data_IF_052922585389
#
_entry.id   IF_052922585389
#
_cell.length_a   1.000
_cell.length_b   1.000
_cell.length_c   1.000
_cell.angle_alpha   90.00
_cell.angle_beta   90.00
_cell.angle_gamma   90.00
#
_symmetry.space_group_name_H-M   'P 1'
#
loop_
_entity.id
_entity.type
_entity.pdbx_description
1 polymer ?
#
# COMPACT_ATOMS: atom_id res chain seq x y z
N UNK A 1 8.53 1.24 -19.22
CA UNK A 1 8.42 0.93 -17.81
C UNK A 1 6.98 0.38 -17.75
N UNK A 2 6.69 -0.90 -16.59
CA UNK A 2 5.59 -1.15 -16.89
C UNK A 2 5.47 -0.84 -15.36
N UNK A 3 4.00 -0.35 -14.97
CA UNK A 3 3.57 0.02 -13.34
C UNK A 3 2.46 -0.52 -13.44
N UNK A 4 2.28 -2.32 -12.99
CA UNK A 4 1.20 -2.66 -12.46
C UNK A 4 1.30 -2.79 -10.99
N UNK A 5 -0.15 -2.07 -10.34
CA UNK A 5 -0.27 -1.83 -8.79
C UNK A 5 -0.81 -3.32 -8.65
N UNK A 6 -0.45 -4.19 -7.74
CA UNK A 6 -0.70 -5.68 -7.23
C UNK A 6 -2.19 -5.35 -6.51
N UNK A 7 -2.47 -4.16 -6.50
CA UNK A 7 -3.93 -4.17 -5.38
C UNK A 7 -5.27 -4.27 -6.75
N UNK A 8 -5.18 -5.23 -7.41
CA UNK A 8 -6.54 -4.74 -8.62
C UNK A 8 -6.00 -6.22 -9.50
N UNK A 9 -5.16 -6.79 -9.23
CA UNK A 9 -4.79 -8.14 -10.01
C UNK A 9 -5.12 -9.33 -9.12
N UNK A 10 -5.73 -10.23 -9.75
CA UNK A 10 -5.96 -11.48 -9.48
C UNK A 10 -4.63 -12.60 -9.32
N UNK A 11 -4.84 -13.26 -8.18
CA UNK A 11 -3.46 -13.98 -7.32
C UNK A 11 -2.50 -12.94 -7.59
N UNK A 12 -1.87 -11.81 -6.57
CA UNK A 12 -0.43 -11.56 -7.14
C UNK A 12 0.60 -12.18 -7.12
N UNK A 13 0.97 -13.81 -6.59
CA UNK A 13 1.83 -14.59 -6.64
C UNK A 13 2.12 -14.94 -8.90
N UNK A 14 0.89 -14.97 -8.99
CA UNK A 14 0.58 -14.75 -10.36
C UNK A 14 1.48 -13.59 -11.42
N UNK A 15 1.32 -12.54 -10.68
CA UNK A 15 1.82 -11.33 -11.35
C UNK A 15 3.41 -11.59 -11.13
N UNK A 16 3.69 -11.60 -9.63
CA UNK A 16 5.12 -11.80 -9.72
C UNK A 16 6.22 -12.85 -10.11
N UNK A 17 5.10 -13.97 -10.36
CA UNK A 17 5.74 -15.02 -11.17
C UNK A 17 6.24 -14.76 -12.49
N UNK A 18 4.73 -14.02 -13.66
CA UNK A 18 5.13 -13.29 -14.22
C UNK A 18 6.76 -12.17 -14.46
N UNK A 19 6.44 -11.68 -13.93
CA UNK A 19 7.94 -10.62 -13.43
C UNK A 19 8.94 -11.26 -13.38
N UNK A 20 9.05 -12.10 -12.64
CA UNK A 20 10.27 -13.16 -12.27
C UNK A 20 10.65 -13.79 -13.55
N UNK A 21 9.77 -14.00 -14.37
CA UNK A 21 9.92 -14.85 -15.55
C UNK A 21 10.01 -13.83 -16.88
N UNK A 22 10.26 -13.14 -16.60
CA UNK A 22 10.53 -11.67 -17.73
C UNK A 22 11.72 -11.86 -18.27
N UNK A 23 12.44 -12.14 -19.35
CA UNK A 23 13.93 -12.33 -19.66
C UNK A 23 14.47 -11.58 -20.23
N UNK A 24 14.55 -10.35 -19.01
CA UNK A 24 15.47 -9.70 -18.70
C UNK A 24 16.82 -9.91 -17.91
N UNK A 25 18.11 -10.85 -18.38
CA UNK A 25 18.97 -10.65 -17.13
C UNK A 25 19.32 -9.60 -16.51
N UNK A 26 19.53 -9.63 -15.38
CA UNK A 26 20.07 -8.82 -14.64
C UNK A 26 18.71 -7.71 -14.51
N UNK A 27 17.09 -7.77 -14.99
CA UNK A 27 16.54 -6.60 -14.90
C UNK A 27 16.14 -6.07 -13.54
N UNK A 28 15.59 -5.22 -13.52
CA UNK A 28 15.43 -4.66 -12.15
C UNK A 28 14.11 -4.75 -11.43
N UNK A 29 13.52 -4.83 -10.67
CA UNK A 29 11.99 -5.03 -9.97
C UNK A 29 11.85 -3.91 -9.16
N UNK A 30 11.20 -2.79 -9.74
CA UNK A 30 10.47 -1.58 -8.83
C UNK A 30 9.21 -1.96 -8.21
N UNK A 31 8.69 -1.97 -6.78
CA UNK A 31 7.62 -2.63 -6.87
C UNK A 31 7.37 -1.10 -5.62
N UNK A 32 6.37 0.08 -5.70
CA UNK A 32 5.93 0.53 -4.86
C UNK A 32 4.01 0.18 -4.15
N UNK A 33 4.19 -0.16 -3.43
CA UNK A 33 3.29 -0.83 -2.64
C UNK A 33 2.77 -0.82 -1.46
N UNK A 34 1.73 -1.11 -0.52
CA UNK A 34 0.79 -0.76 0.49
C UNK A 34 0.80 -1.82 1.66
N UNK A 35 1.01 -1.62 2.57
CA UNK A 35 0.80 -2.67 3.49
C UNK A 35 -0.82 -2.63 4.17
N UNK A 36 -1.80 -2.98 3.72
CA UNK A 36 -3.46 -2.76 4.50
C UNK A 36 -3.46 -2.93 5.62
N UNK A 37 -2.54 -3.95 6.32
CA UNK A 37 -2.69 -4.08 7.52
C UNK A 37 -2.10 -3.48 8.64
N UNK A 38 -1.31 -2.74 7.98
CA UNK A 38 -0.52 -1.59 8.82
C UNK A 38 -1.52 -0.05 8.78
N UNK A 39 -2.62 -0.12 7.91
CA UNK A 39 -3.82 1.26 8.28
C UNK A 39 -4.31 0.84 8.61
N UNK A 40 -4.29 0.89 10.97
CA UNK A 40 -4.64 1.06 11.70
C UNK A 40 -5.58 2.09 12.17
N UNK A 41 -6.33 2.51 13.06
CA UNK A 41 -7.31 3.41 13.51
C UNK A 41 -6.97 4.45 13.33
N UNK A 42 -5.37 4.88 13.96
CA UNK A 42 -4.94 5.95 13.62
C UNK A 42 -4.64 6.68 12.31
N UNK A 43 -4.18 5.81 12.21
CA UNK A 43 -3.45 5.66 10.48
C UNK A 43 -4.94 6.55 9.46
N UNK A 44 -5.69 5.36 9.77
CA UNK A 44 -6.80 5.87 8.88
C UNK A 44 -8.03 7.29 9.17
N UNK A 45 -7.95 7.41 10.36
CA UNK A 45 -7.97 9.03 11.04
C UNK A 45 -7.19 9.78 10.41
N UNK A 46 -6.05 9.55 10.68
CA UNK A 46 -5.12 10.56 9.46
C UNK A 46 -5.45 11.11 8.17
N UNK A 47 -5.19 9.92 7.88
CA UNK A 47 -5.65 10.15 6.38
C UNK A 47 -6.72 10.85 5.67
N UNK A 48 -8.06 9.89 6.47
CA UNK A 48 -9.51 9.89 6.05
C UNK A 48 -9.86 11.33 6.38
N UNK A 49 -9.96 11.98 7.61
CA UNK A 49 -9.64 13.44 8.08
C UNK A 49 -9.54 14.22 7.44
N UNK A 50 -8.10 13.98 6.49
CA UNK A 50 -7.76 15.20 5.75
C UNK A 50 -7.61 15.02 4.03
N UNK A 51 -8.54 14.45 3.66
CA UNK A 51 -8.99 14.39 2.52
C UNK A 51 -9.96 15.64 2.10
N UNK A 52 -9.55 16.26 0.75
CA UNK A 52 -9.96 17.40 0.05
C UNK A 52 -11.68 16.84 -0.08
N UNK A 53 -12.61 17.84 0.10
CA UNK A 53 -13.73 17.76 -0.63
C UNK A 53 -13.40 17.69 -1.91
N UNK A 54 -14.08 16.49 -2.64
CA UNK A 54 -13.88 16.06 -4.39
C UNK A 54 -15.05 16.12 -5.21
N UNK A 55 -15.33 16.60 -6.42
CA UNK A 55 -16.01 16.83 -7.04
C UNK A 55 -16.55 15.53 -7.59
N UNK A 56 -15.47 14.64 -7.76
CA UNK A 56 -15.64 12.85 -8.30
C UNK A 56 -14.89 12.23 -6.66
N UNK A 57 -15.56 11.88 -5.84
CA UNK A 57 -14.60 11.35 -4.78
C UNK A 57 -13.93 9.90 -5.04
N UNK A 58 -13.21 9.98 -4.82
CA UNK A 58 -12.24 8.28 -5.16
C UNK A 58 -12.53 7.51 -4.17
N UNK A 59 -11.71 6.14 -4.10
CA UNK A 59 -11.74 5.45 -3.64
C UNK A 59 -11.51 5.46 -1.77
N UNK A 60 -10.75 6.85 -1.41
CA UNK A 60 -10.82 6.80 0.05
C UNK A 60 -11.60 7.57 0.21
N UNK A 61 -12.04 8.62 -0.52
CA UNK A 61 -13.59 9.57 -0.24
C UNK A 61 -14.55 8.20 0.59
N UNK A 62 -15.18 7.10 -0.57
CA UNK A 62 -15.95 6.24 -0.39
C UNK A 62 -15.64 5.93 0.76
N UNK A 63 -14.50 5.14 1.26
CA UNK A 63 -14.37 4.35 2.17
C UNK A 63 -14.08 5.52 3.79
N UNK A 64 -14.19 6.53 3.77
CA UNK A 64 -14.41 7.66 4.28
C UNK A 64 -15.56 7.64 5.11
N UNK A 65 -16.36 7.42 3.70
CA UNK A 65 -18.12 7.85 4.30
C UNK A 65 -18.71 6.74 4.65
N UNK A 66 -17.95 5.70 4.01
CA UNK A 66 -19.20 3.61 4.66
C UNK A 66 -18.48 3.49 5.93
N UNK A 67 -16.82 4.13 6.51
CA UNK A 67 -16.76 3.82 7.42
C UNK A 67 -17.30 4.54 8.68
N UNK A 68 -18.17 6.18 8.66
CA UNK A 68 -18.18 6.79 9.06
C UNK A 68 -19.85 6.33 9.48
N UNK A 69 -20.29 5.85 7.97
CA UNK A 69 -22.37 5.27 8.40
C UNK A 69 -22.41 3.93 8.67
N UNK A 70 -20.94 3.30 8.54
CA UNK A 70 -20.87 2.01 9.64
C UNK A 70 -21.09 1.99 11.33
N UNK A 71 -21.08 3.14 12.19
CA UNK A 71 -20.45 3.28 13.05
C UNK A 71 -19.39 2.19 13.81
N UNK A 72 -18.86 1.57 12.84
CA UNK A 72 -18.13 0.69 13.94
C UNK A 72 -16.72 1.01 13.81
N UNK A 73 -16.14 0.27 14.69
CA UNK A 73 -14.39 0.63 14.94
C UNK A 73 -14.14 0.52 13.32
N UNK A 74 -12.89 1.24 13.54
CA UNK A 74 -11.45 0.89 11.55
C UNK A 74 -11.53 -0.65 11.78
N UNK A 75 -10.81 -1.49 12.94
CA UNK A 75 -10.71 -2.84 12.97
C UNK A 75 -11.78 -3.50 12.37
N UNK A 76 -12.87 -3.76 12.66
CA UNK A 76 -14.37 -4.41 12.51
C UNK A 76 -14.45 -3.96 10.59
N UNK A 77 -14.42 -2.63 10.54
CA UNK A 77 -14.69 -2.07 9.34
C UNK A 77 -13.63 -2.50 7.80
N UNK A 78 -12.28 -1.97 8.59
CA UNK A 78 -11.24 -2.46 7.45
C UNK A 78 -10.75 -3.79 7.76
N UNK A 79 -11.41 -4.85 8.95
CA UNK A 79 -10.86 -6.01 8.13
C UNK A 79 -12.05 -6.98 7.20
N UNK A 80 -13.34 -6.37 7.42
CA UNK A 80 -13.93 -7.05 6.29
C UNK A 80 -14.15 -5.95 4.85
N UNK A 81 -13.73 -4.75 5.03
CA UNK A 81 -13.19 -4.33 3.81
C UNK A 81 -12.19 -5.38 3.02
N UNK A 82 -10.70 -5.29 3.75
CA UNK A 82 -9.18 -6.46 3.44
C UNK A 82 -9.85 -7.56 2.60
N UNK A 83 -11.11 -8.11 3.62
CA UNK A 83 -11.48 -9.48 2.80
C UNK A 83 -12.43 -9.64 1.57
N UNK A 84 -13.49 -8.20 1.65
CA UNK A 84 -14.03 -8.23 0.86
C UNK A 84 -13.58 -7.83 -0.74
N UNK A 85 -12.43 -7.24 -0.62
CA UNK A 85 -11.61 -7.10 -2.11
C UNK A 85 -10.69 -8.03 -1.83
N UNK A 86 -10.23 -8.78 -1.21
CA UNK A 86 -9.09 -10.05 -1.22
C UNK A 86 -7.53 -9.44 -1.04
N UNK A 87 -7.35 -8.03 -0.24
CA UNK A 87 -6.27 -7.43 0.14
C UNK A 87 -5.18 -8.69 0.54
N UNK A 88 -3.98 -8.57 -0.49
CA UNK A 88 -3.02 -9.06 0.22
C UNK A 88 -1.92 -8.56 0.87
N UNK A 89 -1.98 -8.99 2.60
CA UNK A 89 -0.81 -8.34 3.13
C UNK A 89 0.26 -7.88 2.65
N UNK A 90 0.82 -6.71 3.03
CA UNK A 90 1.97 -6.48 2.29
C UNK A 90 3.54 -7.01 2.80
N UNK A 91 3.59 -7.27 4.05
CA UNK A 91 4.34 -8.58 4.36
C UNK A 91 4.66 -9.99 3.70
N UNK A 92 3.16 -10.25 3.23
CA UNK A 92 2.78 -11.75 2.11
C UNK A 92 3.92 -11.15 0.64
N UNK A 93 3.43 -9.81 0.21
CA UNK A 93 4.26 -9.09 -0.67
C UNK A 93 5.50 -9.13 -0.52
N UNK A 94 6.59 -8.67 0.17
CA UNK A 94 7.44 -8.43 0.40
C UNK A 94 8.04 -10.08 0.40
N UNK A 95 7.17 -10.83 1.25
CA UNK A 95 8.14 -12.49 1.10
C UNK A 95 7.82 -13.14 0.02
N UNK A 96 6.93 -12.67 -1.03
CA UNK A 96 6.73 -13.74 -2.27
C UNK A 96 7.94 -12.96 -3.33
N UNK A 97 8.28 -11.41 -2.80
CA UNK A 97 9.40 -11.11 -3.94
C UNK A 97 10.58 -11.40 -3.60
N UNK A 98 10.95 -11.39 -1.76
CA UNK A 98 12.31 -11.91 -1.36
C UNK A 98 12.37 -13.16 -2.05
N UNK A 99 11.60 -14.05 -2.38
CA UNK A 99 11.77 -15.45 -2.85
C UNK A 99 12.36 -15.73 -4.30
N UNK A 100 11.84 -14.79 -5.21
CA UNK A 100 12.33 -14.44 -6.57
C UNK A 100 13.06 -13.89 -7.24
N UNK A 101 13.32 -12.47 -5.72
CA UNK A 101 14.84 -11.71 -6.41
C UNK A 101 15.65 -11.24 -5.26
N UNK A 102 16.75 -10.92 -5.80
CA UNK A 102 17.48 -10.84 -4.66
C UNK A 102 17.33 -8.95 -4.33
N UNK A 103 17.37 -8.92 -3.26
CA UNK A 103 16.89 -7.54 -2.51
C UNK A 103 17.87 -6.30 -1.96
N UNK A 104 18.43 -5.58 -3.11
CA UNK A 104 19.09 -4.51 -2.91
C UNK A 104 18.30 -3.68 -2.05
N UNK A 105 17.27 -3.27 -1.81
CA UNK A 105 16.32 -2.48 -1.31
C UNK A 105 15.00 -3.00 -0.94
N UNK A 106 14.26 -2.86 0.58
CA UNK A 106 12.52 -2.55 1.49
C UNK A 106 12.74 -2.08 2.34
N UNK A 107 11.96 -0.80 1.83
CA UNK A 107 12.09 0.31 3.09
C UNK A 107 10.43 0.14 3.47
N UNK A 108 10.02 0.78 4.58
CA UNK A 108 8.72 0.98 4.71
C UNK A 108 8.71 2.45 4.75
N UNK A 109 8.03 3.45 4.29
CA UNK A 109 7.62 4.70 4.56
C UNK A 109 6.12 5.52 3.96
N UNK A 110 6.05 6.71 3.31
CA UNK A 110 5.10 7.35 3.19
C UNK A 110 4.29 6.80 2.01
N UNK A 111 3.60 6.72 1.85
CA UNK A 111 2.62 6.44 1.06
C UNK A 111 1.14 7.31 0.62
N UNK A 112 0.49 7.78 1.55
CA UNK A 112 -0.98 8.41 1.40
C UNK A 112 -0.82 10.13 1.11
N UNK A 113 0.81 10.55 0.89
CA UNK A 113 0.64 12.42 0.81
C UNK A 113 0.30 12.45 -0.61
N UNK A 114 -0.34 11.93 -1.46
CA UNK A 114 -0.95 12.34 -2.29
C UNK A 114 -2.49 12.47 -2.65
N UNK A 115 -3.18 11.87 -1.38
CA UNK A 115 -4.27 12.02 -1.54
C UNK A 115 -5.12 13.45 -0.21
N UNK A 116 -4.23 13.36 0.62
CA UNK A 116 -4.61 14.39 1.67
C UNK A 116 -4.13 15.94 1.00
N UNK A 117 -5.12 16.94 1.50
CA UNK A 117 -4.93 18.09 0.98
C UNK A 117 -3.69 18.49 1.74
N UNK A 118 -2.72 19.60 0.68
CA UNK A 118 -2.17 20.30 1.74
C UNK A 118 -0.56 19.25 2.52
N UNK A 119 -0.65 17.96 2.39
CA UNK A 119 0.44 17.15 3.28
C UNK A 119 1.26 16.78 1.88
N UNK A 120 2.39 16.73 2.53
CA UNK A 120 3.41 16.58 1.92
C UNK A 120 4.11 15.12 2.24
N UNK A 121 4.75 14.29 1.56
CA UNK A 121 5.65 12.94 1.70
C UNK A 121 6.57 13.28 3.25
N UNK A 122 7.36 14.91 2.99
CA UNK A 122 8.05 14.70 4.45
C UNK A 122 6.80 15.32 5.68
N UNK A 123 5.88 15.55 5.29
CA UNK A 123 4.57 15.29 6.59
C UNK A 123 3.94 14.46 7.19
N UNK A 124 3.67 13.50 6.05
CA UNK A 124 3.38 12.16 6.87
C UNK A 124 4.58 11.59 7.22
N UNK A 125 5.91 11.64 6.47
CA UNK A 125 7.00 10.84 7.26
C UNK A 125 7.50 11.15 8.68
N UNK A 126 7.41 12.78 8.95
CA UNK A 126 6.92 13.59 10.42
C UNK A 126 6.41 12.72 11.16
N UNK A 127 5.02 12.56 10.55
CA UNK A 127 4.19 11.89 11.48
C UNK A 127 4.23 10.18 11.79
N UNK A 128 4.73 9.68 10.62
CA UNK A 128 5.87 8.02 11.26
C UNK A 128 6.47 8.36 12.45
N UNK A 129 7.51 9.33 12.07
CA UNK A 129 8.85 9.62 12.64
C UNK A 129 8.38 9.41 14.27
N UNK A 130 7.10 10.34 14.31
CA UNK A 130 6.83 10.54 15.78
C UNK A 130 5.78 9.54 16.18
N UNK A 131 5.54 8.43 15.36
CA UNK A 131 4.29 7.06 16.16
C UNK A 131 3.35 7.45 15.81
N UNK A 132 2.79 8.78 15.39
CA UNK A 132 1.38 8.84 15.31
C UNK A 132 0.50 8.42 14.10
N UNK A 133 1.50 7.67 13.27
CA UNK A 133 0.74 6.75 12.50
C UNK A 133 1.72 5.64 12.08
N UNK A 134 1.53 4.46 11.37
CA UNK A 134 2.40 3.52 11.13
C UNK A 134 2.98 3.87 9.25
N UNK A 135 3.81 3.96 9.16
CA UNK A 135 4.48 3.27 7.98
C UNK A 135 3.96 2.63 7.43
N UNK A 136 3.08 2.25 6.15
CA UNK A 136 2.43 1.84 5.41
C UNK A 136 2.82 1.20 4.09
N UNK A 137 3.40 2.36 3.42
CA UNK A 137 4.32 2.95 1.91
C UNK A 137 5.12 1.52 1.81
N UNK A 138 5.28 0.68 1.00
CA UNK A 138 6.48 -0.39 0.79
C UNK A 138 7.04 0.33 -0.60
N UNK A 139 8.38 0.06 -0.09
CA UNK A 139 9.06 0.52 -1.47
C UNK A 139 10.53 -0.57 -1.82
N UNK A 140 10.24 -2.12 -2.59
CA UNK A 140 11.15 -2.95 -2.77
C UNK A 140 11.58 -2.62 -4.15
N UNK A 141 13.12 -2.94 -4.04
CA UNK A 141 13.79 -2.79 -5.32
C UNK A 141 14.61 -4.47 -5.50
N UNK A 142 14.02 -5.03 -6.30
CA UNK A 142 14.59 -6.80 -7.18
C UNK A 142 15.14 -6.50 -7.80
N UNK A 143 16.61 -7.38 -7.64
CA UNK A 143 17.17 -7.98 -8.91
C UNK A 143 16.93 -9.04 -9.19
N UNK A 144 16.22 -9.68 -10.56
CA UNK A 144 15.89 -10.73 -11.52
C UNK A 144 17.20 -11.73 -11.22
N UNK A 145 17.22 -13.29 -11.35
CA UNK A 145 18.14 -14.08 -11.40
C UNK A 145 19.02 -13.66 -12.60
N UNK A 146 20.48 -13.85 -12.56
CA UNK A 146 21.31 -14.06 -13.48
C UNK A 146 21.09 -14.51 -14.45
#
# INVERSE_FOLDING_TARGET
>A
MARTSPHHVGDPEDVLDRMAGAPVPGGTAVVIEWSHEKFDAPTATWCLDRLPEAAEPGWPHRHRDRWRASGGSWETYGAAWAREEGLCGGQDIVRALRRRFTTPLSEEGPYFFSDPDGVTAADEQAAIDAGRIRATGIRYVGRGPA
#
